data_IF_347506675931
#
_entry.id   IF_347506675931
#
_cell.length_a   1.000
_cell.length_b   1.000
_cell.length_c   1.000
_cell.angle_alpha   90.00
_cell.angle_beta   90.00
_cell.angle_gamma   90.00
#
_symmetry.space_group_name_H-M   'P 1'
#
loop_
_entity.id
_entity.type
_entity.pdbx_description
1 polymer ?
#
# COMPACT_ATOMS: atom_id res chain seq x y z
N UNK A 1 11.24 7.92 20.53
CA UNK A 1 12.08 8.41 19.74
C UNK A 1 11.36 9.73 19.07
N UNK A 2 11.73 10.99 19.40
CA UNK A 2 11.19 12.29 18.60
C UNK A 2 11.10 12.10 17.30
N UNK A 3 9.71 11.45 16.45
CA UNK A 3 9.64 11.85 14.87
C UNK A 3 9.61 13.26 14.96
N UNK A 4 10.31 13.85 13.78
CA UNK A 4 10.21 15.43 13.42
C UNK A 4 8.65 15.59 12.70
N UNK A 5 7.86 16.38 12.90
CA UNK A 5 6.56 16.27 12.65
C UNK A 5 6.06 17.04 11.19
N UNK A 6 6.92 17.40 11.33
CA UNK A 6 7.07 18.14 9.84
C UNK A 6 7.23 17.06 8.45
N UNK A 7 7.84 15.91 8.95
CA UNK A 7 7.73 14.96 7.23
C UNK A 7 6.48 13.92 7.55
N UNK A 8 5.77 14.49 8.05
CA UNK A 8 4.45 13.66 7.87
C UNK A 8 3.65 14.41 7.71
N UNK A 9 2.73 13.65 6.21
CA UNK A 9 1.27 14.58 6.33
C UNK A 9 0.11 14.37 6.99
N UNK A 10 -0.87 15.71 7.35
CA UNK A 10 -1.95 15.40 8.27
C UNK A 10 -1.79 15.06 9.53
N UNK A 11 -0.55 15.21 10.09
CA UNK A 11 -0.06 14.64 11.34
C UNK A 11 -0.93 14.95 12.52
N UNK A 12 -1.75 15.97 12.69
CA UNK A 12 -2.60 15.84 13.85
C UNK A 12 -3.69 14.89 13.69
N UNK A 13 -4.23 14.51 12.28
CA UNK A 13 -5.49 13.99 12.15
C UNK A 13 -4.97 12.62 11.83
N UNK A 14 -4.09 12.20 11.51
CA UNK A 14 -3.28 10.49 11.54
C UNK A 14 -2.73 10.64 13.26
N UNK A 15 -2.84 10.99 13.60
CA UNK A 15 -2.14 10.63 15.26
C UNK A 15 -3.73 10.63 15.85
N UNK A 16 -4.23 11.54 16.29
CA UNK A 16 -5.98 11.19 16.42
C UNK A 16 -6.85 9.85 15.96
N UNK A 17 -6.29 9.98 14.86
CA UNK A 17 -6.90 8.49 14.76
C UNK A 17 -6.30 7.00 15.22
N UNK A 18 -4.91 7.30 15.08
CA UNK A 18 -4.15 6.51 15.58
C UNK A 18 -4.37 5.85 16.93
N UNK A 19 -4.35 7.04 18.16
CA UNK A 19 -4.85 7.12 19.72
C UNK A 19 -5.83 6.62 19.56
N UNK A 20 -7.03 7.05 19.06
CA UNK A 20 -7.85 6.56 19.31
C UNK A 20 -8.63 4.84 19.22
N UNK A 21 -7.71 4.57 17.95
CA UNK A 21 -7.14 2.95 18.14
C UNK A 21 -6.43 2.09 18.94
N UNK A 22 -5.32 2.80 19.20
CA UNK A 22 -4.47 2.41 20.24
C UNK A 22 -4.90 2.17 21.66
N UNK A 23 -5.62 3.45 22.13
CA UNK A 23 -6.24 3.51 23.25
C UNK A 23 -7.60 2.81 23.66
N UNK A 24 -8.46 2.49 22.63
CA UNK A 24 -9.40 0.83 22.53
C UNK A 24 -8.80 -0.26 22.41
N UNK A 25 -7.40 -0.16 21.73
CA UNK A 25 -6.66 -1.72 22.15
C UNK A 25 -6.42 -1.80 23.84
N UNK A 26 -5.85 -1.17 24.14
CA UNK A 26 -5.33 -0.91 25.43
C UNK A 26 -6.50 -1.34 26.90
N UNK A 27 -7.76 -0.52 26.61
CA UNK A 27 -8.57 -0.37 27.15
C UNK A 27 -9.60 -2.35 27.29
N UNK A 28 -8.98 -2.78 26.43
CA UNK A 28 -9.39 -4.20 25.88
C UNK A 28 -8.81 -5.48 26.25
N UNK A 29 -8.59 -5.37 27.66
CA UNK A 29 -7.44 -6.68 28.03
C UNK A 29 -6.25 -6.79 27.56
N UNK A 30 -4.99 -6.20 27.68
CA UNK A 30 -3.97 -6.36 27.68
C UNK A 30 -3.04 -6.17 26.21
N UNK A 31 -1.46 -6.01 26.44
CA UNK A 31 -0.50 -5.44 25.11
C UNK A 31 -0.78 -6.46 24.13
N UNK A 32 -1.46 -7.58 23.95
CA UNK A 32 -1.63 -8.85 23.58
C UNK A 32 -2.72 -8.87 22.23
N UNK A 33 -3.14 -7.90 22.43
CA UNK A 33 -4.89 -7.51 21.29
C UNK A 33 -4.02 -6.75 20.16
N UNK A 34 -3.03 -6.49 20.09
CA UNK A 34 -2.39 -5.97 18.61
C UNK A 34 -2.55 -7.45 17.19
N UNK A 35 -2.82 -6.51 16.41
CA UNK A 35 -3.12 -7.85 14.93
C UNK A 35 -3.34 -7.12 13.96
N UNK A 36 -2.89 -7.78 12.60
CA UNK A 36 -2.84 -6.96 11.07
C UNK A 36 -3.87 -5.90 11.14
N UNK A 37 -5.29 -5.81 11.38
CA UNK A 37 -6.05 -5.03 11.88
C UNK A 37 -5.80 -3.47 12.58
N UNK A 38 -4.96 -3.59 13.02
CA UNK A 38 -4.33 -2.14 13.51
C UNK A 38 -4.15 -1.19 13.03
N UNK A 39 -3.29 -1.38 11.72
CA UNK A 39 -3.14 -0.41 10.41
C UNK A 39 -4.30 -0.32 9.50
N UNK A 40 -5.13 -1.35 9.61
CA UNK A 40 -6.70 -0.70 8.82
C UNK A 40 -7.44 -0.02 9.55
N UNK A 41 -7.94 -0.53 10.82
CA UNK A 41 -8.56 0.17 11.80
C UNK A 41 -7.96 1.71 12.07
N UNK A 42 -6.43 2.02 12.29
CA UNK A 42 -6.33 3.21 12.14
C UNK A 42 -6.18 4.27 10.42
N UNK A 43 -6.09 3.63 9.50
CA UNK A 43 -6.39 4.44 8.42
C UNK A 43 -7.71 4.20 8.44
N UNK A 44 -8.64 3.35 8.40
CA UNK A 44 -10.09 3.43 8.88
C UNK A 44 -10.87 4.71 9.48
N UNK A 45 -10.01 4.99 10.20
CA UNK A 45 -10.51 6.21 11.06
C UNK A 45 -9.75 7.34 10.80
N UNK A 46 -8.68 7.37 9.73
CA UNK A 46 -7.81 8.54 9.29
C UNK A 46 -8.86 8.90 8.28
N UNK A 47 -9.46 7.88 7.25
CA UNK A 47 -10.02 8.65 6.32
C UNK A 47 -11.45 8.75 6.22
N UNK A 48 -11.74 8.44 7.30
CA UNK A 48 -13.69 8.31 7.85
C UNK A 48 -13.28 8.66 9.78
N UNK A 49 -13.87 9.59 10.34
CA UNK A 49 -13.63 9.72 11.57
C UNK A 49 -15.08 9.54 11.72
N UNK A 50 -16.22 9.58 11.36
CA UNK A 50 -17.82 8.88 11.31
C UNK A 50 -17.23 7.47 11.46
N UNK A 51 -17.96 6.73 12.34
CA UNK A 51 -17.58 5.52 12.79
C UNK A 51 -19.31 4.66 12.34
N UNK A 52 -20.20 5.52 11.83
CA UNK A 52 -21.33 5.52 11.40
C UNK A 52 -21.41 4.78 9.70
N UNK A 53 -20.09 5.76 9.26
CA UNK A 53 -19.83 5.17 8.25
C UNK A 53 -19.11 3.76 7.70
N UNK A 54 -18.43 3.17 8.71
CA UNK A 54 -17.81 2.21 8.31
C UNK A 54 -18.52 0.52 8.34
N UNK A 55 -17.75 0.05 7.59
CA UNK A 55 -18.33 -1.53 7.75
C UNK A 55 -19.60 -1.50 7.05
N UNK A 56 -20.33 -0.56 5.46
CA UNK A 56 -21.41 -0.47 5.40
C UNK A 56 -21.82 -1.63 4.56
N UNK A 57 -23.10 -2.37 4.94
CA UNK A 57 -23.33 -3.04 3.77
C UNK A 57 -24.03 -2.58 3.03
N UNK A 58 -23.97 -3.33 1.60
CA UNK A 58 -24.30 -2.89 0.13
C UNK A 58 -23.69 -4.16 -1.16
N UNK A 59 -24.58 -4.22 -1.90
CA UNK A 59 -24.41 -5.05 -3.33
C UNK A 59 -23.96 -6.68 -2.91
N UNK A 60 -24.69 -7.01 -1.45
CA UNK A 60 -24.27 -8.31 -0.90
C UNK A 60 -22.87 -8.33 -0.10
N UNK A 61 -22.17 -6.67 0.03
CA UNK A 61 -20.75 -6.98 0.49
C UNK A 61 -20.80 -5.77 1.60
N UNK A 62 -19.76 -6.01 2.43
CA UNK A 62 -19.68 -5.15 3.20
C UNK A 62 -18.63 -4.03 2.72
N UNK A 63 -18.53 -2.81 2.46
CA UNK A 63 -17.66 -1.96 2.15
C UNK A 63 -17.14 -1.45 3.22
N UNK A 64 -15.72 -1.32 3.34
CA UNK A 64 -14.56 -0.66 4.80
C UNK A 64 -15.42 0.82 4.61
N UNK A 65 -15.54 1.78 3.97
CA UNK A 65 -15.95 2.90 4.27
C UNK A 65 -16.92 3.44 3.42
N UNK A 66 -18.07 4.09 3.41
CA UNK A 66 -19.27 4.36 2.98
C UNK A 66 -19.07 6.17 2.87
N UNK A 67 -19.36 7.01 2.19
CA UNK A 67 -19.47 8.39 2.37
C UNK A 67 -19.95 9.13 1.46
N UNK A 68 -19.85 10.47 1.34
CA UNK A 68 -20.46 11.55 0.35
C UNK A 68 -19.93 11.35 -1.02
N UNK A 69 -18.28 10.87 -0.96
CA UNK A 69 -17.31 10.80 -1.80
C UNK A 69 -17.79 9.67 -2.47
N UNK A 70 -17.79 8.56 -2.00
CA UNK A 70 -18.09 7.04 -2.95
C UNK A 70 -17.46 5.82 -1.36
N UNK A 71 -17.37 4.58 -2.17
CA UNK A 71 -16.80 3.42 -1.64
C UNK A 71 -15.21 3.90 -1.14
N UNK A 72 -14.58 3.20 0.22
CA UNK A 72 -13.32 3.20 0.17
C UNK A 72 -12.97 1.66 0.81
N UNK A 73 -11.74 1.37 0.04
CA UNK A 73 -11.39 -0.22 0.28
C UNK A 73 -10.06 -0.25 0.70
N UNK A 74 -9.69 -0.05 1.85
CA UNK A 74 -8.29 -0.08 2.26
C UNK A 74 -7.93 -1.70 2.47
N UNK A 75 -7.09 -2.12 1.90
CA UNK A 75 -6.43 -3.23 1.77
C UNK A 75 -4.64 -3.59 1.67
N UNK A 76 -4.82 -4.29 2.88
CA UNK A 76 -2.98 -4.33 3.25
C UNK A 76 -2.38 -5.62 2.31
N UNK A 77 -2.58 -6.38 1.91
CA UNK A 77 -2.37 -7.00 0.89
C UNK A 77 -3.19 -7.53 0.09
N UNK A 78 -3.18 -8.72 -0.96
CA UNK A 78 -3.99 -9.83 -1.47
C UNK A 78 -4.62 -8.98 -2.21
N UNK A 79 -4.47 -7.38 -3.04
CA UNK A 79 -5.42 -7.13 -4.05
C UNK A 79 -5.97 -7.61 -5.02
N UNK A 80 -5.44 -9.28 -5.40
CA UNK A 80 -6.64 -10.44 -6.32
C UNK A 80 -7.89 -10.43 -5.36
N UNK A 81 -8.27 -10.50 -4.11
CA UNK A 81 -9.39 -10.89 -3.28
C UNK A 81 -10.29 -9.67 -3.11
N UNK A 82 -10.13 -8.78 -3.93
CA UNK A 82 -11.17 -7.32 -3.98
C UNK A 82 -11.42 -7.21 -5.34
N UNK A 83 -11.18 -8.61 -6.39
CA UNK A 83 -11.98 -8.37 -7.65
C UNK A 83 -13.23 -8.67 -7.92
N UNK A 84 -13.70 -9.02 -6.73
CA UNK A 84 -15.12 -9.72 -6.66
C UNK A 84 -16.25 -8.55 -6.44
N UNK A 85 -15.36 -7.91 -5.26
CA UNK A 85 -16.40 -6.82 -5.02
C UNK A 85 -15.87 -5.41 -5.87
N UNK A 86 -15.00 -5.37 -6.54
CA UNK A 86 -14.22 -4.63 -7.59
C UNK A 86 -15.58 -4.11 -8.71
N UNK A 87 -16.01 -5.54 -9.09
CA UNK A 87 -16.73 -5.91 -10.06
C UNK A 87 -18.20 -5.66 -10.17
N UNK A 88 -18.69 -5.37 -9.10
CA UNK A 88 -20.10 -4.93 -7.83
C UNK A 88 -19.95 -3.50 -8.11
N UNK A 89 -19.17 -3.34 -7.10
CA UNK A 89 -19.32 -1.64 -6.63
C UNK A 89 -18.59 -0.59 -7.87
N UNK A 90 -17.90 -0.92 -8.57
CA UNK A 90 -17.34 -0.12 -9.69
C UNK A 90 -18.76 0.02 -10.87
N UNK A 91 -19.38 -0.37 -10.62
CA UNK A 91 -20.85 -0.47 -11.62
C UNK A 91 -21.65 0.85 -11.06
N UNK A 92 -21.87 0.87 -9.77
CA UNK A 92 -22.75 2.12 -9.57
C UNK A 92 -21.44 2.97 -8.80
N UNK A 93 -20.69 2.96 -7.86
CA UNK A 93 -19.72 3.73 -7.26
C UNK A 93 -18.95 4.21 -7.86
N UNK A 94 -18.35 5.37 -7.59
CA UNK A 94 -16.94 5.30 -7.18
C UNK A 94 -15.78 5.00 -6.23
N UNK A 95 -15.31 4.20 -6.44
CA UNK A 95 -14.63 3.36 -5.28
C UNK A 95 -12.99 3.95 -5.35
N UNK A 96 -12.65 3.84 -4.42
CA UNK A 96 -11.08 4.17 -4.01
C UNK A 96 -10.47 3.16 -2.94
N UNK A 97 -9.13 2.35 -3.80
CA UNK A 97 -8.56 1.41 -2.73
C UNK A 97 -7.35 2.27 -2.56
N UNK A 98 -7.28 2.03 -1.11
CA UNK A 98 -6.25 2.57 -0.09
C UNK A 98 -5.53 1.25 -0.31
N UNK A 99 -4.01 1.26 -0.68
CA UNK A 99 -2.85 0.24 -0.33
C UNK A 99 -1.93 1.32 0.45
N UNK A 100 -1.75 0.55 1.65
CA UNK A 100 -0.87 1.22 2.38
C UNK A 100 0.33 0.22 2.36
N UNK A 101 1.26 0.90 2.17
CA UNK A 101 2.68 -0.07 2.20
C UNK A 101 3.56 0.76 3.36
N UNK A 102 4.80 0.05 3.35
CA UNK A 102 5.66 0.78 4.46
C UNK A 102 6.47 2.16 3.65
N UNK A 103 7.42 2.83 4.08
CA UNK A 103 8.47 3.94 3.28
C UNK A 103 9.59 3.28 4.48
N UNK A 104 9.59 3.89 5.63
CA UNK A 104 10.56 2.99 6.76
C UNK A 104 9.66 1.91 7.68
N UNK A 105 10.41 0.89 7.86
CA UNK A 105 9.97 -0.05 8.59
C UNK A 105 10.77 -0.12 9.76
N UNK A 106 10.43 -0.61 11.45
CA UNK A 106 11.64 -0.94 12.28
C UNK A 106 10.74 -2.00 12.86
N UNK A 107 11.42 -3.35 12.92
CA UNK A 107 11.29 -4.32 13.42
C UNK A 107 11.72 -4.77 14.70
N UNK A 108 10.54 -5.16 15.39
CA UNK A 108 10.59 -5.87 16.64
C UNK A 108 10.31 -7.52 16.94
N UNK A 109 10.64 -8.27 17.95
CA UNK A 109 10.43 -9.19 17.91
C UNK A 109 9.58 -9.51 19.42
N UNK A 110 8.71 -10.50 19.20
CA UNK A 110 7.83 -10.40 20.04
C UNK A 110 7.87 -12.40 20.65
N UNK A 111 8.43 -12.01 22.09
CA UNK A 111 8.07 -13.38 22.44
C UNK A 111 6.61 -14.32 22.52
N UNK A 112 6.19 -15.38 22.21
CA UNK A 112 4.78 -15.44 22.01
C UNK A 112 4.46 -16.02 23.62
N UNK A 113 5.29 -16.79 24.30
CA UNK A 113 4.68 -17.28 25.30
C UNK A 113 4.76 -15.86 26.66
N UNK A 114 5.35 -15.14 26.33
CA UNK A 114 4.97 -13.68 27.78
C UNK A 114 4.60 -12.63 27.09
N UNK A 115 4.61 -12.15 25.87
CA UNK A 115 4.59 -10.87 25.31
C UNK A 115 5.75 -10.15 25.17
N UNK A 116 6.48 -10.41 25.49
CA UNK A 116 8.16 -9.67 25.69
C UNK A 116 8.44 -8.51 24.61
N UNK A 117 9.18 -7.69 24.04
CA UNK A 117 9.47 -7.36 23.04
C UNK A 117 10.89 -6.91 22.81
N UNK A 118 11.41 -7.51 21.78
CA UNK A 118 12.90 -7.13 21.86
C UNK A 118 13.33 -6.80 20.63
N UNK A 119 14.59 -6.20 20.33
CA UNK A 119 15.68 -6.28 19.40
C UNK A 119 14.79 -5.29 18.30
N UNK A 120 14.62 -4.29 18.53
CA UNK A 120 13.71 -2.96 17.68
C UNK A 120 14.97 -2.59 16.97
N UNK A 121 14.97 -2.66 15.36
CA UNK A 121 16.14 -2.10 14.93
C UNK A 121 15.45 -1.71 13.19
N UNK A 122 15.69 -0.67 12.68
CA UNK A 122 15.59 -0.15 11.25
C UNK A 122 15.84 -0.71 10.44
N UNK A 123 14.99 -1.50 9.32
CA UNK A 123 15.16 -2.34 8.13
C UNK A 123 15.80 -1.37 7.47
N UNK A 124 16.72 -2.29 6.51
CA UNK A 124 17.72 -1.56 5.52
C UNK A 124 16.80 -1.37 4.52
N UNK A 125 15.60 -2.00 4.21
CA UNK A 125 15.00 -1.74 3.02
C UNK A 125 14.27 -0.71 3.29
N UNK A 126 14.36 0.45 2.01
CA UNK A 126 13.32 1.74 2.24
C UNK A 126 12.39 1.03 0.55
N UNK A 127 11.27 1.58 0.69
CA UNK A 127 10.42 1.19 -0.04
C UNK A 127 9.80 2.76 -0.99
N UNK A 128 9.36 2.02 -1.75
CA UNK A 128 8.84 2.96 -2.82
C UNK A 128 7.31 2.83 -3.41
N UNK A 129 6.75 3.45 -3.91
CA UNK A 129 5.31 3.26 -4.85
C UNK A 129 5.24 2.21 -5.88
N UNK A 130 6.80 1.93 -6.48
CA UNK A 130 6.52 1.25 -7.12
C UNK A 130 6.87 -0.10 -6.75
N UNK A 131 7.13 -0.62 -5.17
CA UNK A 131 6.69 -1.70 -4.40
C UNK A 131 5.45 -1.97 -4.39
N UNK A 132 4.61 -1.79 -4.64
CA UNK A 132 2.83 -1.42 -4.47
C UNK A 132 2.42 -2.40 -5.86
N UNK A 133 2.78 -2.00 -6.97
CA UNK A 133 3.02 -2.71 -8.19
C UNK A 133 2.74 -4.03 -8.33
N UNK A 134 3.52 -5.08 -7.95
CA UNK A 134 2.81 -6.88 -7.55
C UNK A 134 2.05 -6.36 -7.22
N UNK A 135 0.81 -5.76 -6.27
CA UNK A 135 0.08 -6.08 -5.72
C UNK A 135 -1.52 -5.65 -7.04
N UNK A 136 -0.47 -4.33 -7.39
CA UNK A 136 -1.91 -3.46 -8.53
C UNK A 136 -2.15 -4.36 -9.89
N UNK A 137 -0.93 -5.43 -10.12
CA UNK A 137 -0.77 -6.16 -11.43
C UNK A 137 -2.31 -7.32 -11.08
N UNK A 138 -2.10 -7.60 -9.93
CA UNK A 138 -3.18 -8.85 -9.42
C UNK A 138 -4.84 -8.10 -9.99
N UNK A 139 -4.67 -6.50 -9.78
CA UNK A 139 -6.47 -5.84 -10.36
C UNK A 139 -6.05 -5.03 -11.55
N UNK A 140 -4.98 -5.15 -12.55
CA UNK A 140 -4.97 -4.48 -13.69
C UNK A 140 -5.86 -4.05 -14.42
N UNK A 141 -6.69 -5.05 -14.65
CA UNK A 141 -8.17 -5.37 -15.45
C UNK A 141 -9.10 -4.17 -14.89
N UNK A 142 -9.33 -3.98 -13.92
CA UNK A 142 -10.10 -2.81 -13.40
C UNK A 142 -9.19 -1.24 -13.39
N UNK A 143 -8.08 -1.12 -13.64
CA UNK A 143 -7.44 0.09 -13.44
C UNK A 143 -7.80 0.81 -14.96
N UNK A 144 -8.01 0.94 -15.91
CA UNK A 144 -9.07 1.52 -16.99
C UNK A 144 -10.23 1.99 -16.36
N UNK A 145 -10.97 1.25 -15.32
CA UNK A 145 -12.86 1.98 -14.89
C UNK A 145 -12.43 3.61 -14.53
N UNK A 146 -13.35 4.26 -15.15
CA UNK A 146 -13.34 5.75 -14.47
C UNK A 146 -13.51 5.76 -12.78
N UNK A 147 -14.34 4.81 -12.91
CA UNK A 147 -15.09 4.75 -10.92
C UNK A 147 -13.68 4.33 -10.32
N UNK A 148 -12.52 3.98 -10.68
CA UNK A 148 -11.55 3.52 -9.71
C UNK A 148 -10.55 4.52 -9.50
N UNK A 149 -10.29 5.07 -8.13
CA UNK A 149 -8.74 5.40 -7.79
C UNK A 149 -8.15 4.85 -7.09
N UNK A 150 -6.70 5.07 -7.37
CA UNK A 150 -5.68 4.41 -6.53
C UNK A 150 -4.83 5.07 -5.13
N UNK A 151 -4.58 4.97 -4.13
CA UNK A 151 -3.86 5.72 -3.38
C UNK A 151 -2.90 4.95 -2.48
N UNK A 152 -1.64 5.18 -2.70
CA UNK A 152 -0.55 4.11 -2.27
C UNK A 152 -0.36 5.20 -1.47
N UNK A 153 -0.73 4.75 -0.08
CA UNK A 153 0.07 5.20 1.08
C UNK A 153 1.16 5.02 1.80
N UNK A 154 1.91 5.83 1.51
CA UNK A 154 3.71 5.19 2.15
C UNK A 154 3.55 5.89 3.33
N UNK A 155 3.97 5.03 4.25
CA UNK A 155 4.24 5.13 6.18
C UNK A 155 5.64 4.51 6.35
N UNK A 156 5.67 5.12 7.57
CA UNK A 156 6.98 4.83 8.71
C UNK A 156 5.91 3.98 9.30
N UNK A 157 6.49 2.37 9.28
CA UNK A 157 5.19 1.52 10.06
C UNK A 157 6.51 0.95 11.74
N UNK A 158 5.96 0.25 12.51
CA UNK A 158 6.54 -0.52 13.56
C UNK A 158 5.94 -1.51 13.21
N UNK A 159 6.59 -3.31 12.72
CA UNK A 159 6.07 -4.18 12.20
C UNK A 159 6.88 -5.50 13.64
N UNK A 160 5.91 -5.74 13.92
CA UNK A 160 6.14 -6.53 14.97
C UNK A 160 5.68 -7.91 14.76
N UNK A 161 6.94 -9.18 15.03
CA UNK A 161 7.35 -10.43 14.52
C UNK A 161 7.25 -11.77 15.44
N UNK A 162 6.43 -12.29 15.28
CA UNK A 162 6.34 -13.63 16.62
C UNK A 162 8.11 -14.64 16.53
N UNK A 163 8.71 -14.55 17.81
CA UNK A 163 9.52 -15.60 17.54
C UNK A 163 9.15 -16.69 17.67
N UNK A 164 8.37 -17.27 16.39
CA UNK A 164 8.04 -18.60 15.78
C UNK A 164 8.11 -19.19 15.08
N UNK A 165 9.19 -18.98 14.31
CA UNK A 165 9.84 -19.62 13.22
C UNK A 165 10.51 -21.34 13.43
N UNK A 166 10.97 -21.25 12.14
CA UNK A 166 11.88 -22.58 12.53
C UNK A 166 12.99 -22.85 12.52
N UNK A 167 13.87 -21.76 12.39
CA UNK A 167 15.09 -21.63 12.81
C UNK A 167 15.19 -21.52 14.33
N UNK A 168 16.68 -21.70 14.65
CA UNK A 168 17.38 -22.00 16.23
C UNK A 168 17.09 -20.47 16.27
N UNK A 169 17.14 -19.23 16.38
CA UNK A 169 16.70 -18.27 16.88
C UNK A 169 15.39 -17.60 16.67
N UNK A 170 14.54 -18.85 16.13
CA UNK A 170 12.83 -18.73 15.63
C UNK A 170 12.54 -17.48 15.02
N UNK A 171 13.80 -16.78 14.02
CA UNK A 171 13.35 -15.89 12.99
C UNK A 171 12.88 -16.61 11.72
N UNK A 172 13.18 -17.34 11.00
CA UNK A 172 13.42 -18.14 9.91
C UNK A 172 11.84 -18.57 9.45
N UNK A 173 10.83 -18.42 8.47
CA UNK A 173 9.25 -18.36 8.16
C UNK A 173 8.62 -17.98 9.49
N UNK A 174 9.18 -16.90 10.74
CA UNK A 174 8.05 -16.17 11.58
C UNK A 174 7.27 -15.67 10.98
N UNK A 175 5.89 -15.56 11.65
CA UNK A 175 4.90 -14.84 11.35
C UNK A 175 4.57 -13.66 11.65
N UNK A 176 4.46 -12.58 10.95
CA UNK A 176 3.77 -11.35 11.47
C UNK A 176 3.19 -11.00 12.37
N UNK A 177 2.91 -10.42 14.08
CA UNK A 177 2.01 -10.18 14.62
C UNK A 177 1.02 -8.89 14.43
N UNK A 178 1.87 -8.01 14.29
CA UNK A 178 1.37 -6.55 13.62
C UNK A 178 1.82 -5.29 13.15
N UNK A 179 1.47 -4.40 12.34
CA UNK A 179 1.91 -3.44 11.86
C UNK A 179 0.65 -1.96 12.62
N UNK A 180 2.15 -1.43 13.28
CA UNK A 180 1.78 -0.17 13.87
C UNK A 180 2.22 0.87 12.97
N UNK A 181 1.09 2.32 12.62
CA UNK A 181 1.72 2.86 11.04
C UNK A 181 2.21 4.02 12.15
N UNK A 182 3.49 4.63 12.31
CA UNK A 182 3.87 5.94 12.82
C UNK A 182 3.54 7.20 11.90
N UNK A 183 3.13 7.28 11.07
CA UNK A 183 3.11 8.74 10.29
C UNK A 183 3.05 8.05 8.48
N UNK A 184 2.02 9.45 8.48
CA UNK A 184 1.76 9.14 6.65
C UNK A 184 3.27 10.32 5.82
N UNK A 185 4.09 9.38 5.21
CA UNK A 185 5.20 10.14 4.36
C UNK A 185 4.63 11.01 3.39
N UNK A 186 3.90 10.13 2.41
CA UNK A 186 2.86 10.78 1.25
C UNK A 186 1.96 9.66 0.64
N UNK A 187 1.06 10.57 0.18
CA UNK A 187 0.14 9.46 -0.44
C UNK A 187 0.16 10.06 -1.94
N UNK A 188 0.24 8.42 -2.59
CA UNK A 188 0.73 9.16 -4.37
C UNK A 188 -0.68 8.64 -4.60
N UNK A 189 -1.48 9.25 -5.08
CA UNK A 189 -2.77 9.44 -5.89
C UNK A 189 -2.74 9.06 -7.57
N UNK A 190 -3.95 8.22 -7.82
CA UNK A 190 -4.28 7.87 -9.19
C UNK A 190 -5.61 7.65 -9.04
N UNK A 191 -5.82 9.12 -9.96
CA UNK A 191 -7.78 9.71 -9.76
C UNK A 191 -7.87 9.22 -11.10
N UNK A 192 -7.08 9.18 -12.13
CA UNK A 192 -7.29 9.08 -13.32
C UNK A 192 -5.98 8.19 -14.17
N UNK A 193 -6.21 8.09 -15.46
CA UNK A 193 -5.23 7.22 -16.25
C UNK A 193 -3.87 7.76 -16.10
N UNK A 194 -4.18 9.62 -16.27
CA UNK A 194 -3.11 9.85 -16.80
C UNK A 194 -2.39 10.08 -16.04
N UNK A 195 -2.46 10.01 -14.69
CA UNK A 195 -1.61 10.63 -13.20
C UNK A 195 -0.83 9.19 -12.98
N UNK A 196 -1.14 8.45 -13.59
CA UNK A 196 0.25 7.06 -13.95
C UNK A 196 1.47 7.71 -14.19
N UNK A 197 1.49 8.45 -15.43
CA UNK A 197 2.15 8.89 -15.46
C UNK A 197 3.50 10.05 -14.73
N UNK A 198 3.17 9.81 -13.61
CA UNK A 198 4.25 10.48 -12.56
C UNK A 198 5.10 9.13 -12.08
N UNK A 199 4.82 7.96 -12.36
CA UNK A 199 5.91 6.88 -12.38
C UNK A 199 6.83 6.77 -13.54
N UNK A 200 6.61 7.65 -14.80
CA UNK A 200 7.84 7.79 -15.84
C UNK A 200 9.07 8.80 -15.11
N UNK A 201 10.28 7.90 -15.30
CA UNK A 201 11.45 8.96 -14.67
C UNK A 201 11.46 10.07 -15.96
N UNK A 202 11.65 11.20 -15.08
CA UNK A 202 11.70 12.46 -16.56
C UNK A 202 13.32 12.19 -17.59
N UNK A 203 13.79 11.71 -16.60
CA UNK A 203 15.13 11.25 -17.58
C UNK A 203 15.43 9.78 -18.40
N UNK A 204 14.15 9.31 -18.45
CA UNK A 204 14.32 7.80 -19.26
C UNK A 204 13.84 8.32 -20.70
N UNK A 205 15.06 8.13 -21.90
CA UNK A 205 15.64 8.57 -22.64
C UNK A 205 14.16 7.63 -23.70
N UNK A 206 13.69 7.64 -24.83
CA UNK A 206 13.07 7.15 -25.89
C UNK A 206 13.93 6.02 -26.10
N UNK A 207 13.02 4.96 -26.70
CA UNK A 207 12.98 3.36 -26.69
C UNK A 207 14.00 2.79 -25.69
N UNK A 208 13.30 2.67 -24.56
CA UNK A 208 14.01 2.18 -22.78
C UNK A 208 13.50 0.98 -23.13
N UNK A 209 14.26 0.45 -22.48
CA UNK A 209 13.94 -1.21 -21.69
C UNK A 209 13.48 -1.12 -20.81
N UNK A 210 13.15 -2.48 -20.00
CA UNK A 210 12.96 -2.60 -18.49
C UNK A 210 14.27 -2.20 -17.51
N UNK A 211 15.65 -2.73 -18.16
CA UNK A 211 16.56 -1.90 -17.38
C UNK A 211 17.23 -0.82 -17.07
N UNK A 212 16.62 -0.49 -18.49
CA UNK A 212 17.16 1.62 -18.48
C UNK A 212 15.59 1.89 -17.57
N UNK A 213 14.47 1.39 -17.36
CA UNK A 213 13.75 1.77 -16.84
C UNK A 213 13.82 1.93 -15.38
N UNK A 214 14.34 1.30 -14.51
CA UNK A 214 14.71 0.24 -13.69
C UNK A 214 15.93 1.35 -13.29
N UNK A 215 17.23 1.12 -14.09
CA UNK A 215 18.08 2.59 -13.27
C UNK A 215 17.55 3.43 -13.31
N UNK A 216 16.68 4.14 -14.43
CA UNK A 216 16.19 5.77 -14.31
C UNK A 216 15.29 5.82 -12.88
N UNK A 217 14.78 4.75 -12.54
CA UNK A 217 13.58 4.99 -11.93
C UNK A 217 14.33 4.36 -9.85
N UNK A 218 15.60 3.99 -10.25
CA UNK A 218 16.24 3.40 -8.72
C UNK A 218 15.73 2.28 -8.16
N UNK A 219 15.09 1.13 -9.10
CA UNK A 219 14.04 0.26 -8.41
C UNK A 219 14.88 -1.20 -8.89
N UNK A 220 14.19 -2.21 -8.67
CA UNK A 220 14.31 -3.46 -8.99
C UNK A 220 13.90 -3.85 -10.59
N UNK A 221 14.29 -4.78 -11.18
CA UNK A 221 13.65 -5.08 -12.55
C UNK A 221 12.59 -5.47 -12.42
N UNK A 222 12.35 -6.38 -11.24
CA UNK A 222 11.27 -6.94 -11.15
C UNK A 222 10.01 -6.28 -10.66
N UNK A 223 9.94 -4.81 -9.83
CA UNK A 223 9.57 -4.24 -10.01
C UNK A 223 8.78 -3.14 -11.35
N UNK A 224 10.19 -3.01 -12.09
CA UNK A 224 9.73 -2.39 -13.27
C UNK A 224 9.23 -3.27 -14.23
N UNK A 225 9.25 -4.22 -14.16
CA UNK A 225 8.58 -5.51 -15.26
C UNK A 225 7.21 -5.29 -14.63
N UNK A 226 6.47 -5.44 -13.27
CA UNK A 226 5.33 -5.31 -13.11
C UNK A 226 4.88 -3.49 -13.55
N UNK A 227 5.58 -2.54 -13.36
CA UNK A 227 4.91 -1.46 -13.61
C UNK A 227 5.08 -0.81 -15.19
N UNK A 228 5.98 -1.67 -15.80
CA UNK A 228 5.96 -1.28 -17.45
C UNK A 228 4.75 -2.32 -17.81
N UNK A 229 4.62 -3.28 -17.32
CA UNK A 229 3.17 -4.31 -17.50
C UNK A 229 1.95 -3.15 -17.56
N UNK A 230 1.57 -2.75 -16.28
CA UNK A 230 0.86 -2.13 -16.28
C UNK A 230 0.81 -0.99 -17.04
N UNK A 231 1.48 0.31 -17.31
CA UNK A 231 1.43 1.28 -17.69
C UNK A 231 1.80 0.83 -19.32
N UNK A 232 1.60 0.06 -20.16
CA UNK A 232 1.67 -0.42 -21.03
C UNK A 232 0.21 -0.45 -21.37
N UNK A 233 -0.59 -1.25 -20.32
CA UNK A 233 -1.92 -1.74 -20.21
C UNK A 233 -2.87 -0.77 -20.10
N UNK A 234 -1.82 0.84 -19.49
CA UNK A 234 -3.23 1.98 -19.53
C UNK A 234 -2.49 2.82 -20.28
N UNK A 235 -1.74 2.29 -21.89
CA UNK A 235 -1.31 3.50 -23.09
C UNK A 235 -0.48 4.64 -22.93
N UNK A 236 0.02 4.41 -21.13
CA UNK A 236 0.76 5.66 -21.18
C UNK A 236 2.47 5.50 -21.63
N UNK A 237 2.71 4.05 -22.07
CA UNK A 237 3.86 3.83 -22.90
C UNK A 237 3.16 2.33 -23.65
N UNK A 238 4.03 2.33 -24.74
CA UNK A 238 3.86 1.27 -25.47
C UNK A 238 4.67 0.73 -26.09
N UNK A 239 5.06 -1.14 -25.93
CA UNK A 239 5.62 -1.99 -26.48
C UNK A 239 6.19 -1.23 -28.26
N UNK A 240 6.99 -0.74 -28.47
CA UNK A 240 7.47 -0.35 -29.84
C UNK A 240 8.23 -1.66 -30.54
N UNK A 241 9.30 -2.32 -29.53
CA UNK A 241 9.36 -3.52 -30.44
C UNK A 241 10.14 -4.27 -29.74
N UNK A 242 10.90 -5.21 -30.06
CA UNK A 242 12.00 -6.36 -29.14
C UNK A 242 13.81 -6.28 -29.25
N UNK A 243 14.71 -6.22 -28.63
CA UNK A 243 15.77 -6.74 -28.46
C UNK A 243 16.39 -7.57 -27.83
N UNK A 244 16.87 -8.15 -28.40
CA UNK A 244 17.57 -9.70 -27.58
C UNK A 244 17.76 -10.09 -25.95
N UNK A 245 17.41 -9.14 -24.80
CA UNK A 245 17.15 -9.28 -23.81
C UNK A 245 16.04 -8.45 -23.47
N UNK A 246 15.05 -7.77 -24.18
CA UNK A 246 13.45 -7.48 -23.99
C UNK A 246 12.98 -6.89 -24.55
N UNK A 247 11.64 -6.17 -24.62
CA UNK A 247 10.48 -5.36 -24.87
C UNK A 247 11.32 -3.76 -25.26
N UNK A 248 11.59 -3.40 -26.10
CA UNK A 248 11.38 -1.90 -26.37
C UNK A 248 10.29 -1.37 -25.94
N UNK A 249 10.26 -0.13 -25.22
CA UNK A 249 9.05 0.79 -24.79
C UNK A 249 9.55 2.39 -25.13
N UNK A 250 8.10 2.99 -25.92
CA UNK A 250 8.26 4.15 -26.00
C UNK A 250 7.45 5.20 -24.68
N UNK A 251 7.20 6.84 -24.52
CA UNK A 251 6.29 7.14 -23.75
C UNK A 251 5.33 7.67 -25.17
N UNK A 252 3.80 7.43 -24.52
CA UNK A 252 2.78 7.69 -25.46
C UNK A 252 3.11 9.24 -25.59
N UNK A 253 2.80 10.12 -26.99
CA UNK A 253 2.76 11.19 -27.29
C UNK A 253 1.65 12.12 -26.56
N UNK A 254 0.95 11.74 -25.98
CA UNK A 254 -0.56 12.31 -25.54
C UNK A 254 -0.08 12.66 -23.90
N UNK A 255 0.80 12.40 -23.63
CA UNK A 255 1.82 12.57 -21.96
C UNK A 255 2.19 13.59 -21.93
#
# INVERSE_FOLDING_TARGET
>A
MLYETSEYEDYEAFVNAKDKIIGKAHNNKGIGTLSEKTLHAVLKLYYEPDEDKHEVAMSGYYADIYNDKGIIEIQTRQLNKLRDKLSVFLQDYHVTVVYPLPFNKWLSWVNPDNGEVQGRRKSPRHFTEYDAFYELYKIKSYLKNPNLSINLVLMDMEEYKLLNGWSYDKKRGSTRYDRVPVGIRRIVKFDRIEDYMQLVPADLKEDFTVKDFAMAAGVSVEASRYTLNILNYLEIVKRTGRVKNGYVYNVTEEF
#
